data_IF_231370594856
#
_entry.id   IF_231370594856
#
_cell.length_a   1.000
_cell.length_b   1.000
_cell.length_c   1.000
_cell.angle_alpha   90.00
_cell.angle_beta   90.00
_cell.angle_gamma   90.00
#
_symmetry.space_group_name_H-M   'P 1'
#
loop_
_entity.id
_entity.type
_entity.pdbx_description
1 polymer ?
#
# COMPACT_ATOMS: atom_id res chain seq x y z
N UNK A 1 -10.39 -3.41 -13.82
CA UNK A 1 -9.78 -3.09 -12.11
C UNK A 1 -8.18 -3.47 -12.62
N UNK A 2 -7.01 -2.37 -12.52
CA UNK A 2 -5.81 -2.84 -13.39
C UNK A 2 -4.76 -3.13 -12.10
N UNK A 3 -5.19 -3.21 -10.89
CA UNK A 3 -4.21 -3.99 -9.70
C UNK A 3 -5.00 -4.89 -9.08
N UNK A 4 -4.41 -5.73 -8.52
CA UNK A 4 -4.12 -6.96 -7.75
C UNK A 4 -4.27 -6.91 -5.93
N UNK A 5 -5.02 -7.23 -5.53
CA UNK A 5 -5.07 -7.00 -3.54
C UNK A 5 -4.16 -8.70 -3.13
N UNK A 6 -3.24 -8.12 -2.71
CA UNK A 6 -1.95 -9.10 -2.55
C UNK A 6 -2.37 -9.55 -0.88
N UNK A 7 -3.30 -8.48 -0.39
CA UNK A 7 -3.74 -9.00 1.24
C UNK A 7 -5.17 -8.86 1.38
N UNK A 8 -5.95 -9.55 1.32
CA UNK A 8 -7.42 -8.96 1.25
C UNK A 8 -7.98 -8.52 2.61
N UNK A 9 -7.76 -9.14 3.85
CA UNK A 9 -8.04 -9.07 5.00
C UNK A 9 -7.65 -7.96 5.72
N UNK A 10 -6.07 -7.08 4.97
CA UNK A 10 -5.59 -5.63 5.68
C UNK A 10 -6.18 -4.76 4.65
N UNK A 11 -6.61 -5.03 3.04
CA UNK A 11 -6.97 -3.98 2.54
C UNK A 11 -8.31 -3.70 2.87
N UNK A 12 -8.95 -4.89 3.56
CA UNK A 12 -10.74 -4.40 3.47
C UNK A 12 -10.76 -3.69 4.67
N UNK A 13 -10.01 -4.14 5.79
CA UNK A 13 -10.02 -3.42 7.06
C UNK A 13 -9.71 -1.58 7.07
N UNK A 14 -8.22 -1.37 6.19
CA UNK A 14 -8.25 -0.53 5.83
C UNK A 14 -8.86 0.62 5.41
N UNK A 15 -10.16 0.23 4.73
CA UNK A 15 -11.40 0.89 4.20
C UNK A 15 -12.06 1.79 5.15
N UNK A 16 -11.88 0.73 6.48
CA UNK A 16 -13.27 0.87 7.22
C UNK A 16 -12.62 1.48 8.70
N UNK A 17 -11.27 0.94 8.96
CA UNK A 17 -10.62 0.97 9.86
C UNK A 17 -9.60 1.12 10.34
N UNK A 18 -8.36 1.57 11.58
CA UNK A 18 -7.29 1.81 10.90
C UNK A 18 -6.58 0.72 10.97
N UNK A 19 -5.38 0.31 10.54
CA UNK A 19 -4.12 -0.41 10.17
C UNK A 19 -3.60 -1.02 11.50
N UNK A 20 -3.33 -0.16 12.29
CA UNK A 20 -2.53 -0.28 13.81
C UNK A 20 -2.30 -1.28 13.98
N UNK A 21 -3.10 -1.91 14.63
CA UNK A 21 -3.31 -3.69 15.00
C UNK A 21 -2.59 -4.22 14.16
N UNK A 22 -2.61 -4.44 12.96
CA UNK A 22 -1.92 -5.43 11.63
C UNK A 22 -0.53 -5.73 12.68
N UNK A 23 -0.75 -6.88 12.69
CA UNK A 23 0.45 -8.43 13.15
C UNK A 23 1.68 -8.32 11.81
N UNK A 24 2.89 -8.03 11.47
CA UNK A 24 3.72 -8.13 10.79
C UNK A 24 4.57 -9.05 11.00
N UNK A 25 5.19 -10.02 9.90
CA UNK A 25 6.16 -11.01 10.10
C UNK A 25 7.65 -10.31 9.86
N UNK A 26 8.34 -11.25 10.16
CA UNK A 26 9.96 -10.66 10.24
C UNK A 26 10.00 -9.77 8.87
N UNK A 27 9.69 -10.45 7.69
CA UNK A 27 9.57 -10.16 6.37
C UNK A 27 8.96 -8.94 5.70
N UNK A 28 7.45 -8.60 6.46
CA UNK A 28 7.13 -7.66 6.36
C UNK A 28 7.37 -6.58 7.03
N UNK A 29 8.01 -6.80 8.52
CA UNK A 29 8.87 -5.49 9.10
C UNK A 29 10.11 -5.14 8.52
N UNK A 30 10.66 -5.60 7.37
CA UNK A 30 11.82 -4.94 6.69
C UNK A 30 11.38 -4.54 5.13
N UNK A 31 10.25 -5.16 4.91
CA UNK A 31 10.02 -5.00 3.78
C UNK A 31 8.72 -3.76 3.04
N UNK A 32 7.49 -4.09 4.63
CA UNK A 32 6.35 -3.46 4.13
C UNK A 32 5.08 -4.57 4.09
N UNK A 33 4.26 -4.76 4.41
CA UNK A 33 2.52 -5.77 4.28
C UNK A 33 2.06 -5.30 2.82
N UNK A 34 2.19 -5.54 1.41
CA UNK A 34 1.68 -5.38 0.09
C UNK A 34 0.37 -5.90 0.10
N UNK A 35 -0.07 -4.35 -0.18
CA UNK A 35 -2.18 -4.43 0.31
C UNK A 35 -2.18 -4.88 -1.51
N UNK A 36 -1.70 -4.48 -2.06
CA UNK A 36 -2.07 -3.99 -3.84
C UNK A 36 -0.94 -3.39 -4.50
N UNK A 37 -0.78 -3.82 -5.63
CA UNK A 37 -0.12 -3.68 -6.90
C UNK A 37 -0.85 -3.88 -8.21
N UNK A 38 0.12 -2.44 -9.16
CA UNK A 38 0.08 -2.56 -10.59
C UNK A 38 -0.15 -4.11 -11.36
N UNK A 39 -1.19 -4.13 -12.02
CA UNK A 39 -1.23 -5.56 -13.57
C UNK A 39 -0.14 -5.18 -13.95
N UNK A 40 -0.17 -3.84 -14.85
CA UNK A 40 0.55 -3.36 -15.91
C UNK A 40 1.81 -2.82 -15.72
N UNK A 41 2.07 -2.40 -14.67
CA UNK A 41 3.63 -2.33 -14.03
C UNK A 41 3.62 -2.93 -12.49
N UNK A 42 4.56 -3.75 -12.13
CA UNK A 42 4.63 -3.94 -10.88
C UNK A 42 5.46 -3.61 -10.16
N UNK A 43 5.77 -2.38 -10.18
CA UNK A 43 6.98 -1.19 -9.53
C UNK A 43 5.93 -0.50 -8.69
N UNK A 44 4.88 -0.39 -9.23
CA UNK A 44 3.52 0.07 -8.50
C UNK A 44 3.18 -0.08 -7.45
N UNK A 45 3.22 -0.31 -6.51
CA UNK A 45 2.82 -0.82 -5.39
C UNK A 45 1.67 -0.46 -3.90
N UNK A 46 1.05 -0.70 -3.10
CA UNK A 46 0.87 -0.02 -2.19
C UNK A 46 1.06 -1.04 -0.53
N UNK A 47 1.67 -0.76 0.22
CA UNK A 47 2.05 -1.10 1.32
C UNK A 47 1.62 -0.45 2.58
N UNK A 48 1.77 -1.37 3.41
CA UNK A 48 1.48 -0.96 5.16
C UNK A 48 3.15 -1.30 5.57
N UNK A 49 3.56 -0.26 5.75
CA UNK A 49 5.07 -0.22 6.87
C UNK A 49 5.03 0.46 8.06
N UNK A 50 6.11 -0.32 9.02
CA UNK A 50 6.20 0.15 10.00
C UNK A 50 7.35 1.31 9.94
N UNK A 51 6.98 2.28 10.65
CA UNK A 51 7.53 3.81 10.85
C UNK A 51 7.63 4.37 11.98
N UNK A 52 8.86 4.25 12.89
CA UNK A 52 9.11 4.42 14.03
C UNK A 52 7.84 4.23 15.16
N UNK A 53 7.47 3.30 15.07
CA UNK A 53 6.83 2.07 15.76
C UNK A 53 5.11 2.41 15.67
N UNK A 54 5.15 3.17 14.24
CA UNK A 54 3.64 3.71 13.62
C UNK A 54 3.38 3.13 12.34
N UNK A 55 2.14 2.43 12.05
CA UNK A 55 1.72 2.08 11.07
C UNK A 55 1.02 2.70 10.05
N UNK A 56 1.95 3.32 8.70
CA UNK A 56 1.57 3.99 7.77
C UNK A 56 1.24 3.30 6.33
N UNK A 57 0.90 3.72 5.38
CA UNK A 57 0.94 3.31 4.18
C UNK A 57 1.77 3.98 3.24
N UNK A 58 2.28 3.19 2.31
CA UNK A 58 3.49 3.58 1.45
C UNK A 58 2.94 3.73 0.19
N UNK A 59 2.87 4.24 -0.62
CA UNK A 59 2.85 3.93 -2.13
C UNK A 59 4.30 4.02 -2.83
N UNK A 60 4.80 2.68 -3.45
CA UNK A 60 5.98 2.74 -4.32
C UNK A 60 6.01 2.41 -5.62
N UNK A 61 6.73 3.48 -6.24
CA UNK A 61 6.45 3.64 -7.74
C UNK A 61 7.93 3.55 -8.11
N UNK A 62 8.62 2.49 -9.22
CA UNK A 62 10.12 2.44 -9.54
C UNK A 62 10.70 3.18 -8.51
N UNK A 63 11.53 4.29 -8.29
CA UNK A 63 12.49 4.86 -7.57
C UNK A 63 12.04 5.77 -6.57
N UNK A 64 10.51 5.83 -6.36
CA UNK A 64 9.45 6.79 -5.98
C UNK A 64 8.81 6.19 -4.69
N UNK A 65 8.95 7.09 -3.44
CA UNK A 65 8.24 6.42 -2.25
C UNK A 65 7.39 7.09 -1.57
N UNK A 66 6.68 7.17 -1.71
CA UNK A 66 5.26 8.25 -0.46
C UNK A 66 4.70 7.44 0.52
N UNK A 67 4.81 8.74 1.88
CA UNK A 67 4.10 8.16 2.82
C UNK A 67 3.28 8.61 3.39
N UNK A 68 2.31 7.93 3.84
CA UNK A 68 0.50 8.39 3.88
C UNK A 68 0.17 7.83 6.15
N UNK A 69 -0.71 8.88 5.88
CA UNK A 69 -1.18 8.17 7.61
C UNK A 69 -2.86 7.49 7.44
N UNK A 70 -3.07 8.19 6.36
CA UNK A 70 -4.80 7.79 6.26
C UNK A 70 -4.78 6.94 4.93
N UNK A 71 -5.48 5.66 4.55
CA UNK A 71 -5.86 4.68 3.76
C UNK A 71 -6.55 5.97 2.27
N UNK A 72 -7.38 6.45 2.87
CA UNK A 72 -7.85 7.73 1.69
C UNK A 72 -7.19 8.12 0.77
N UNK A 73 -5.81 9.10 1.18
CA UNK A 73 -4.53 9.38 0.31
C UNK A 73 -3.74 8.87 -0.12
N UNK A 74 -3.57 7.50 0.73
CA UNK A 74 -2.66 6.56 0.01
C UNK A 74 -3.28 6.24 -1.01
N UNK A 75 -4.56 5.88 -0.87
CA UNK A 75 -5.37 5.50 -1.78
C UNK A 75 -5.74 6.02 -2.85
N UNK A 76 -5.74 7.14 -2.62
CA UNK A 76 -5.96 8.11 -3.88
C UNK A 76 -5.10 8.42 -4.70
N UNK A 77 -4.33 8.20 -4.13
CA UNK A 77 -2.04 8.75 -4.81
C UNK A 77 -1.86 7.08 -5.62
N UNK A 78 -2.43 6.33 -5.10
CA UNK A 78 -1.94 4.64 -5.75
C UNK A 78 -2.98 4.57 -6.66
N UNK A 79 -4.17 5.03 -7.00
CA UNK A 79 -5.09 4.85 -8.30
C UNK A 79 -4.87 6.36 -9.24
N UNK A 80 -4.56 7.16 -8.67
CA UNK A 80 -3.82 8.26 -9.42
C UNK A 80 -2.46 7.96 -10.47
N UNK A 81 -1.36 7.24 -10.05
CA UNK A 81 -0.59 6.63 -10.39
C UNK A 81 -1.07 5.13 -11.59
N UNK A 82 -2.21 4.49 -10.56
CA UNK A 82 -2.82 3.51 -11.93
C UNK A 82 -3.11 4.22 -12.76
N UNK A 83 -3.65 5.23 -13.10
CA UNK A 83 -4.47 5.46 -14.33
C UNK A 83 -3.52 6.41 -14.86
N UNK A 84 -2.31 6.89 -14.21
CA UNK A 84 -1.24 7.26 -15.22
C UNK A 84 0.16 5.89 -16.23
N UNK A 85 0.04 4.89 -15.76
CA UNK A 85 0.76 4.15 -15.93
C UNK A 85 0.13 2.59 -16.79
N UNK A 86 -1.10 3.17 -17.16
CA UNK A 86 -1.58 2.45 -18.10
C UNK A 86 -2.55 3.39 -18.99
N UNK A 87 -1.64 4.57 -19.29
CA UNK A 87 -1.76 5.14 -20.61
C UNK A 87 -0.66 5.11 -21.20
#
# INVERSE_FOLDING_TARGET
MNYRVCNKAVFEQAQVRSVSDVPFTEEELQNGMKLAVSKEDTSLALYVVDVDGQKKFEVRWDDSHELFTGWYSAWENFTWCLNIAGK
#
